data_IF_151801908622
#
_entry.id   IF_151801908622
#
_cell.length_a   1.000
_cell.length_b   1.000
_cell.length_c   1.000
_cell.angle_alpha   90.00
_cell.angle_beta   90.00
_cell.angle_gamma   90.00
#
_symmetry.space_group_name_H-M   'P 1'
#
loop_
_entity.id
_entity.type
_entity.pdbx_description
1 polymer ?
#
# COMPACT_ATOMS: atom_id res chain seq x y z
N UNK A 1 9.70 -1.68 17.65
CA UNK A 1 9.04 -2.72 17.25
C UNK A 1 9.73 -3.48 16.64
N UNK A 2 9.61 -4.98 16.21
CA UNK A 2 10.60 -5.68 15.38
C UNK A 2 10.52 -5.48 13.98
N UNK A 3 11.66 -5.29 13.04
CA UNK A 3 11.42 -5.31 12.03
C UNK A 3 10.95 -6.16 10.69
N UNK A 4 10.10 -5.65 9.95
CA UNK A 4 9.50 -6.87 8.95
C UNK A 4 10.41 -7.20 8.16
N UNK A 5 11.34 -6.69 7.72
CA UNK A 5 12.34 -6.93 6.77
C UNK A 5 13.79 -7.26 7.73
N UNK A 6 14.48 -8.20 7.10
CA UNK A 6 15.93 -8.19 7.39
C UNK A 6 17.26 -7.80 7.18
N UNK A 7 18.16 -7.18 7.61
CA UNK A 7 19.05 -6.30 7.12
C UNK A 7 19.97 -7.46 5.98
N UNK A 8 20.17 -6.42 4.70
CA UNK A 8 20.70 -6.66 3.33
C UNK A 8 21.97 -6.78 3.30
N UNK A 9 22.69 -7.26 1.98
CA UNK A 9 23.94 -6.90 2.51
C UNK A 9 24.48 -5.74 2.68
N UNK A 10 26.07 -5.50 3.10
CA UNK A 10 26.45 -4.50 3.39
C UNK A 10 27.01 -3.16 2.80
N UNK A 11 26.82 -2.04 3.13
CA UNK A 11 26.52 -0.84 2.07
C UNK A 11 27.62 -0.62 0.95
N UNK A 12 28.08 -0.25 -0.30
CA UNK A 12 28.84 0.43 -1.22
C UNK A 12 28.85 1.62 -0.45
N UNK A 13 30.43 1.51 -0.52
CA UNK A 13 30.99 3.50 -0.41
C UNK A 13 29.73 4.78 -1.01
N UNK A 14 29.20 4.34 -2.29
CA UNK A 14 28.58 5.16 -2.24
C UNK A 14 27.28 5.29 -2.20
N UNK A 15 26.85 3.91 -1.45
CA UNK A 15 25.67 3.77 -0.57
C UNK A 15 25.37 4.96 0.85
N UNK A 16 26.79 4.23 1.11
CA UNK A 16 27.22 5.46 2.21
C UNK A 16 27.31 6.51 2.76
N UNK A 17 27.77 7.29 1.34
CA UNK A 17 27.87 8.76 0.71
C UNK A 17 26.13 9.05 0.57
N UNK A 18 25.89 8.43 0.26
CA UNK A 18 24.02 8.57 -0.47
C UNK A 18 23.19 8.91 0.80
N UNK A 19 23.18 8.17 1.82
CA UNK A 19 22.23 7.77 2.75
C UNK A 19 22.82 8.04 4.10
N UNK A 20 24.20 9.45 4.41
CA UNK A 20 24.94 9.37 5.01
C UNK A 20 24.16 10.03 6.20
N UNK A 21 22.84 11.29 5.94
CA UNK A 21 22.13 11.25 6.61
C UNK A 21 21.14 10.64 7.72
N UNK A 22 21.04 9.63 7.08
CA UNK A 22 20.07 8.49 7.60
C UNK A 22 21.10 7.90 8.28
N UNK A 23 22.26 7.24 8.36
CA UNK A 23 23.24 6.64 9.00
C UNK A 23 23.26 6.72 10.47
N UNK A 24 23.47 8.35 10.47
CA UNK A 24 23.13 9.61 11.73
C UNK A 24 21.98 9.31 12.30
N UNK A 25 21.04 8.84 12.23
CA UNK A 25 19.48 8.86 12.99
C UNK A 25 19.89 7.18 13.86
N UNK A 26 20.20 7.53 15.22
CA UNK A 26 20.76 6.19 16.06
C UNK A 26 19.89 4.89 15.87
N UNK A 27 18.41 4.96 15.58
CA UNK A 27 17.60 4.03 15.53
C UNK A 27 17.78 2.97 14.05
N UNK A 28 18.15 4.21 13.36
CA UNK A 28 17.57 3.93 11.28
C UNK A 28 19.49 3.04 11.32
N UNK A 29 20.61 3.90 11.77
CA UNK A 29 21.94 3.11 11.65
C UNK A 29 22.32 3.01 10.28
N UNK A 30 23.32 1.77 9.82
CA UNK A 30 23.79 0.94 8.88
C UNK A 30 22.37 0.14 8.95
N UNK A 31 22.08 -0.44 9.88
CA UNK A 31 21.05 -2.09 9.43
C UNK A 31 19.45 -1.95 9.41
N UNK A 32 19.06 -0.29 9.62
CA UNK A 32 17.51 0.29 8.82
C UNK A 32 17.92 0.45 7.81
N UNK A 33 19.05 1.36 7.03
CA UNK A 33 19.53 1.62 5.54
C UNK A 33 19.55 0.39 4.97
N UNK A 34 20.42 -0.48 5.59
CA UNK A 34 20.44 -2.21 5.04
C UNK A 34 18.77 -3.06 5.12
N UNK A 35 18.06 -2.32 5.85
CA UNK A 35 16.48 -3.32 5.37
C UNK A 35 15.54 -2.71 4.67
N UNK A 36 15.83 -1.17 4.52
CA UNK A 36 15.31 -0.36 3.33
C UNK A 36 15.72 -0.62 1.96
N UNK A 37 17.05 -1.07 1.90
CA UNK A 37 17.40 -1.51 0.77
C UNK A 37 17.37 -3.23 0.18
N UNK A 38 16.94 -3.91 1.68
CA UNK A 38 16.35 -5.35 0.66
C UNK A 38 15.01 -5.16 0.38
N UNK A 39 14.18 -3.94 1.28
CA UNK A 39 12.28 -3.92 1.03
C UNK A 39 12.31 -4.30 -0.53
N UNK A 40 10.96 -4.60 -0.59
CA UNK A 40 9.91 -4.48 -1.58
C UNK A 40 8.61 -3.99 -1.18
N UNK A 41 7.92 -2.73 -1.90
CA UNK A 41 6.72 -2.00 -1.27
C UNK A 41 5.96 -2.02 -2.57
N UNK A 42 4.94 -2.25 -2.17
CA UNK A 42 3.79 -2.14 -3.44
C UNK A 42 3.06 -1.13 -2.88
N UNK A 43 3.05 -0.10 -3.80
CA UNK A 43 2.22 0.98 -4.34
C UNK A 43 1.01 0.66 -5.16
N UNK A 44 -0.42 1.01 -5.07
CA UNK A 44 -1.55 0.56 -5.05
C UNK A 44 -2.27 1.89 -5.68
N UNK A 45 -2.25 2.61 -6.59
CA UNK A 45 -2.10 3.58 -7.08
C UNK A 45 -0.99 4.80 -7.20
N UNK A 46 -1.15 5.96 -8.15
CA UNK A 46 0.55 6.46 -8.22
C UNK A 46 -0.52 8.06 -8.09
N UNK A 47 -1.74 8.21 -8.19
CA UNK A 47 -2.15 9.44 -7.85
C UNK A 47 -1.87 10.16 -6.63
N UNK A 48 -2.52 11.29 -5.88
CA UNK A 48 -2.19 12.64 -4.92
C UNK A 48 -1.96 11.58 -3.49
N UNK A 49 -1.93 10.16 -3.50
CA UNK A 49 -1.45 9.98 -1.93
C UNK A 49 -0.29 9.18 -2.93
N UNK A 50 -0.25 8.85 -4.28
CA UNK A 50 0.70 7.20 -4.05
C UNK A 50 1.94 8.21 -4.88
N UNK A 51 1.66 8.85 -5.53
CA UNK A 51 3.30 10.12 -6.39
C UNK A 51 3.68 10.77 -5.06
N UNK A 52 3.87 11.55 -3.80
CA UNK A 52 4.36 11.52 -2.53
C UNK A 52 5.17 10.30 -2.05
N UNK A 53 4.04 9.05 -2.07
CA UNK A 53 4.49 8.07 -1.22
C UNK A 53 5.69 7.41 -1.92
N UNK A 54 5.57 7.56 -3.55
CA UNK A 54 6.49 6.77 -4.33
C UNK A 54 8.11 7.47 -4.43
N UNK A 55 7.71 9.07 -4.44
CA UNK A 55 9.22 9.35 -3.84
C UNK A 55 9.94 9.68 -2.75
N UNK A 56 9.43 9.29 -1.62
CA UNK A 56 9.75 9.81 -0.57
C UNK A 56 10.46 8.21 -0.22
N UNK A 57 9.18 6.84 -0.74
CA UNK A 57 10.29 5.72 -0.78
C UNK A 57 11.51 5.24 -1.10
N UNK A 58 11.34 5.90 -2.83
CA UNK A 58 13.02 5.92 -3.27
C UNK A 58 13.76 6.68 -3.02
N UNK A 59 13.46 7.92 -1.88
CA UNK A 59 14.31 9.28 -1.58
C UNK A 59 15.33 8.13 -0.22
N UNK A 60 14.45 7.03 0.28
CA UNK A 60 14.67 6.72 1.68
C UNK A 60 15.51 5.19 0.82
N UNK A 61 15.61 5.14 0.17
CA UNK A 61 16.63 3.97 -0.48
C UNK A 61 15.71 2.73 -0.88
N UNK A 62 14.40 2.57 -0.47
CA UNK A 62 13.30 1.18 -0.70
C UNK A 62 14.12 0.25 -1.87
N UNK A 63 14.64 -0.94 -1.76
CA UNK A 63 14.90 -1.57 -2.95
C UNK A 63 14.59 -1.92 -4.07
N UNK A 64 13.30 -2.18 -3.42
CA UNK A 64 12.18 -2.20 -4.50
C UNK A 64 10.86 -1.62 -4.54
N UNK A 65 10.47 -0.91 -5.77
CA UNK A 65 9.13 -0.48 -5.67
C UNK A 65 8.30 -0.78 -6.78
N UNK A 66 7.17 -1.57 -6.71
CA UNK A 66 5.98 -1.66 -7.21
C UNK A 66 5.00 -1.07 -7.57
N UNK A 67 4.87 -1.11 -8.68
CA UNK A 67 3.13 0.19 -9.08
C UNK A 67 2.23 -0.29 -9.84
N UNK A 68 1.10 -0.40 -9.83
CA UNK A 68 0.22 -1.49 -10.84
C UNK A 68 -1.09 -0.49 -10.67
N UNK A 69 -1.52 -1.41 -11.58
CA UNK A 69 -2.67 -0.66 -12.85
C UNK A 69 -4.26 -0.68 -12.97
N UNK A 70 -5.62 0.55 -13.24
CA UNK A 70 -6.03 1.62 -12.45
C UNK A 70 -6.24 3.06 -12.43
N UNK A 71 -4.97 4.18 -11.97
CA UNK A 71 -4.72 5.44 -12.80
C UNK A 71 -3.67 5.81 -13.98
N UNK A 72 -4.48 6.04 -15.49
CA UNK A 72 -3.86 5.97 -16.52
C UNK A 72 -3.33 7.38 -16.35
N UNK A 73 -2.23 8.23 -17.48
CA UNK A 73 -1.87 9.84 -17.48
C UNK A 73 -3.40 9.86 -18.43
N UNK A 74 -4.50 9.68 -18.01
CA UNK A 74 -5.84 10.89 -18.33
C UNK A 74 -5.57 11.45 -16.56
N UNK A 75 -7.06 11.44 -16.39
CA UNK A 75 -7.93 11.58 -14.85
C UNK A 75 -7.70 9.83 -14.18
N UNK A 76 -7.95 8.71 -15.05
CA UNK A 76 -7.80 7.77 -14.35
C UNK A 76 -7.32 6.70 -14.89
N UNK A 77 -7.22 5.30 -14.54
CA UNK A 77 -6.84 3.37 -15.04
C UNK A 77 -5.13 2.64 -14.98
N UNK A 78 -4.39 2.03 -14.72
CA UNK A 78 -3.31 2.41 -13.62
C UNK A 78 -3.66 1.70 -11.97
N UNK A 79 -4.08 1.27 -10.87
CA UNK A 79 -5.02 -0.20 -10.31
C UNK A 79 -4.96 -1.73 -9.98
N UNK A 80 -3.85 -2.67 -9.57
CA UNK A 80 -4.27 -3.65 -9.40
C UNK A 80 -2.95 -4.82 -9.96
N UNK A 81 -2.16 -5.48 -8.98
CA UNK A 81 -1.92 -5.93 -7.90
C UNK A 81 -0.95 -7.08 -7.65
N UNK A 82 -0.19 -7.35 -6.73
CA UNK A 82 0.57 -8.51 -6.40
C UNK A 82 0.75 -9.24 -4.35
N UNK A 83 0.28 -10.28 -4.32
CA UNK A 83 0.20 -10.25 -2.75
C UNK A 83 0.31 -11.56 -2.29
N UNK A 84 1.01 -12.48 -2.97
CA UNK A 84 1.26 -13.49 -2.49
C UNK A 84 2.51 -14.10 -3.07
N UNK A 85 3.31 -15.27 -1.83
CA UNK A 85 4.54 -15.59 -1.88
C UNK A 85 4.52 -17.26 -1.76
N UNK A 86 5.60 -17.85 -2.49
CA UNK A 86 5.86 -19.24 -2.51
C UNK A 86 5.57 -20.16 -1.10
N UNK A 87 5.98 -19.18 0.04
CA UNK A 87 5.66 -19.83 1.27
C UNK A 87 3.80 -20.09 1.91
N UNK A 88 3.23 -19.93 0.85
CA UNK A 88 1.95 -18.97 1.31
C UNK A 88 0.66 -19.86 0.90
N UNK A 89 1.08 -20.94 -0.80
CA UNK A 89 1.21 -22.11 -0.89
C UNK A 89 -0.59 -22.92 -0.09
N UNK A 90 -1.61 -23.02 -0.01
CA UNK A 90 -2.33 -24.06 0.84
C UNK A 90 -2.99 -23.29 2.35
N UNK A 91 -2.37 -21.89 2.24
CA UNK A 91 -3.53 -20.94 3.25
C UNK A 91 -4.45 -20.57 2.34
N UNK A 92 -5.61 -19.67 3.42
CA UNK A 92 -5.93 -18.90 2.54
C UNK A 92 -5.34 -17.29 2.66
N UNK A 93 -5.84 -16.48 1.46
CA UNK A 93 -5.19 -15.70 0.84
C UNK A 93 -5.88 -14.53 2.47
N UNK A 94 -6.40 -14.23 3.02
CA UNK A 94 -6.96 -13.85 4.25
C UNK A 94 -6.53 -14.22 5.83
N UNK A 95 -6.22 -15.42 5.25
CA UNK A 95 -4.77 -15.94 6.54
C UNK A 95 -3.55 -15.76 6.66
N UNK A 96 -3.07 -15.91 4.86
CA UNK A 96 -1.51 -15.20 4.88
C UNK A 96 -1.53 -13.88 5.05
N UNK A 97 -2.36 -13.12 4.67
CA UNK A 97 -2.69 -11.53 5.31
C UNK A 97 -2.74 -10.98 7.02
N UNK A 98 -3.37 -12.29 7.18
CA UNK A 98 -3.87 -11.83 8.90
C UNK A 98 -2.47 -12.12 9.56
N UNK A 99 -1.54 -13.29 9.06
CA UNK A 99 -0.29 -13.42 9.77
C UNK A 99 0.52 -12.56 9.67
N UNK A 100 0.78 -12.22 8.54
CA UNK A 100 1.90 -10.65 7.80
C UNK A 100 1.32 -9.63 8.86
N UNK A 101 0.09 -9.32 9.20
CA UNK A 101 -0.68 -8.09 9.61
C UNK A 101 -1.04 -7.90 10.83
N UNK A 102 -0.51 -8.23 12.02
CA UNK A 102 -0.60 -8.06 13.44
C UNK A 102 -1.71 -7.30 14.09
N UNK A 103 -2.90 -7.01 13.34
CA UNK A 103 -3.80 -5.61 13.59
C UNK A 103 -5.17 -6.05 13.12
N UNK A 104 -6.07 -5.09 13.41
CA UNK A 104 -7.74 -5.30 12.88
C UNK A 104 -7.27 -4.98 11.31
N UNK A 105 -7.63 -5.45 10.34
CA UNK A 105 -7.87 -4.85 8.96
C UNK A 105 -8.82 -4.58 9.08
N UNK A 106 -9.48 -3.14 7.90
CA UNK A 106 -10.31 -2.73 7.30
C UNK A 106 -11.82 -3.23 7.58
N UNK A 107 -12.04 -4.06 7.26
CA UNK A 107 -13.32 -4.81 7.80
C UNK A 107 -13.53 -5.10 9.56
N UNK A 108 -12.75 -5.32 10.42
CA UNK A 108 -12.66 -4.64 11.89
C UNK A 108 -13.17 -3.04 11.95
N UNK A 109 -13.25 -2.30 11.23
CA UNK A 109 -13.47 -0.76 11.20
C UNK A 109 -14.74 -0.51 10.89
N UNK A 110 -15.17 -0.91 9.42
CA UNK A 110 -16.27 -0.76 8.31
C UNK A 110 -16.61 -2.32 8.20
N UNK A 111 -17.43 -3.05 8.80
CA UNK A 111 -17.87 -4.41 8.54
C UNK A 111 -18.48 -4.41 7.19
N UNK A 112 -19.38 -3.65 6.66
CA UNK A 112 -20.00 -3.98 5.48
C UNK A 112 -19.81 -2.97 4.20
N UNK A 113 -19.60 -3.04 3.21
CA UNK A 113 -19.64 -2.17 2.26
C UNK A 113 -20.54 -0.98 2.33
N UNK A 114 -20.08 0.28 1.86
CA UNK A 114 -21.13 1.33 1.71
C UNK A 114 -21.88 1.49 0.68
N UNK A 115 -23.29 1.91 0.74
CA UNK A 115 -24.02 1.50 -0.12
C UNK A 115 -23.24 2.15 -1.87
N UNK A 116 -23.94 1.58 -2.69
CA UNK A 116 -23.58 2.78 -3.99
C UNK A 116 -24.26 3.85 -4.27
N UNK A 117 -22.98 5.02 -4.55
CA UNK A 117 -23.12 6.20 -4.54
C UNK A 117 -23.29 7.15 -3.16
N UNK A 118 -23.23 6.31 -1.80
CA UNK A 118 -22.90 7.12 -0.39
C UNK A 118 -22.01 8.03 -0.77
N UNK A 119 -20.63 7.58 -1.40
CA UNK A 119 -19.17 8.22 -1.26
C UNK A 119 -19.57 8.57 -2.54
N UNK A 120 -18.68 10.49 -2.30
CA UNK A 120 -18.51 10.66 -3.51
C UNK A 120 -17.40 10.28 -4.14
N UNK A 121 -16.36 10.38 -5.63
CA UNK A 121 -15.38 10.40 -6.04
C UNK A 121 -14.16 11.38 -5.66
N UNK A 122 -13.31 11.77 -6.01
CA UNK A 122 -12.37 12.85 -5.30
C UNK A 122 -12.72 13.76 -6.46
N UNK A 123 -13.03 13.32 -7.63
CA UNK A 123 -13.64 14.56 -9.04
C UNK A 123 -14.62 14.94 -8.46
N UNK A 124 -15.96 14.59 -8.21
CA UNK A 124 -17.27 14.99 -7.39
C UNK A 124 -17.03 15.79 -5.95
N UNK A 125 -16.35 15.41 -5.31
CA UNK A 125 -16.21 15.64 -3.65
C UNK A 125 -15.28 17.29 -3.61
N UNK A 126 -13.88 16.91 -4.64
CA UNK A 126 -12.71 17.88 -4.72
C UNK A 126 -11.79 17.47 -3.49
N UNK A 127 -10.33 17.42 -3.86
CA UNK A 127 -9.71 17.20 -2.24
C UNK A 127 -7.96 18.25 -3.09
N UNK A 128 -7.88 18.84 -1.71
CA UNK A 128 -6.56 19.95 -1.82
C UNK A 128 -5.54 18.75 -1.84
N UNK A 129 -4.78 18.83 -2.96
CA UNK A 129 -3.47 17.97 -2.98
C UNK A 129 -2.10 18.13 -1.76
N UNK A 130 -2.21 19.22 -1.19
CA UNK A 130 -1.66 19.28 -0.37
C UNK A 130 -2.31 18.38 1.18
N UNK A 131 -3.41 18.08 1.14
CA UNK A 131 -4.17 17.04 2.34
C UNK A 131 -3.18 15.57 1.76
N UNK A 132 -3.22 15.50 0.41
CA UNK A 132 -3.15 14.00 -0.17
C UNK A 132 -1.42 13.69 0.29
N UNK A 133 -0.57 14.93 -0.13
CA UNK A 133 0.78 14.88 0.13
C UNK A 133 0.84 14.67 1.75
N UNK A 134 0.43 15.22 2.27
CA UNK A 134 0.12 14.88 3.93
C UNK A 134 0.24 13.21 4.34
N UNK A 135 -1.28 13.39 4.07
CA UNK A 135 -1.51 11.49 4.59
C UNK A 135 -0.26 10.74 3.61
N UNK A 136 0.18 10.30 2.27
CA UNK A 136 0.52 9.72 1.61
C UNK A 136 2.18 9.78 2.22
N UNK A 137 2.89 11.16 3.14
CA UNK A 137 4.34 11.08 3.68
C UNK A 137 4.30 10.44 4.84
N UNK A 138 2.97 10.30 5.29
CA UNK A 138 2.49 9.78 7.07
C UNK A 138 2.58 7.77 6.03
N UNK A 139 2.14 7.83 5.25
CA UNK A 139 2.11 6.65 5.09
C UNK A 139 3.38 5.62 4.97
N UNK A 140 4.12 6.67 4.08
CA UNK A 140 5.65 6.25 4.09
C UNK A 140 6.63 6.64 5.41
N UNK A 141 6.41 6.95 6.38
CA UNK A 141 6.35 7.11 7.51
C UNK A 141 6.38 6.09 8.27
N UNK A 142 4.99 5.30 8.25
CA UNK A 142 4.71 4.15 8.86
C UNK A 142 5.59 3.13 8.18
N UNK A 143 5.39 3.17 6.36
CA UNK A 143 6.32 1.85 6.00
C UNK A 143 7.93 1.83 6.50
N UNK A 144 8.42 2.95 6.49
CA UNK A 144 9.48 3.11 7.25
C UNK A 144 9.52 2.88 8.25
N UNK A 145 9.05 3.10 9.23
CA UNK A 145 9.09 2.40 10.85
C UNK A 145 8.36 0.68 10.75
N UNK A 146 8.26 0.36 9.81
CA UNK A 146 7.52 -1.26 9.99
C UNK A 146 9.00 -1.98 9.10
N UNK A 147 9.56 -1.57 8.37
CA UNK A 147 10.64 -1.64 7.71
C UNK A 147 12.13 -1.98 8.18
N UNK A 148 12.13 -1.10 9.31
CA UNK A 148 13.58 -0.37 9.74
C UNK A 148 13.40 -0.99 11.15
N UNK A 149 11.79 -1.33 11.72
CA UNK A 149 11.97 -1.40 13.02
C UNK A 149 11.75 -0.41 14.42
N UNK A 150 11.76 0.97 13.74
CA UNK A 150 12.13 1.68 14.60
C UNK A 150 10.66 2.76 15.58
N UNK A 151 10.94 3.20 16.29
CA UNK A 151 9.49 3.84 17.32
C UNK A 151 8.19 2.98 17.61
N UNK A 152 7.30 3.68 17.35
CA UNK A 152 5.70 2.94 17.58
C UNK A 152 5.09 3.03 16.31
N UNK A 153 3.61 1.60 15.58
CA UNK A 153 3.24 2.37 14.26
C UNK A 153 1.80 2.67 14.87
N UNK A 154 1.44 2.79 13.84
CA UNK A 154 -0.55 3.14 13.83
C UNK A 154 -1.03 1.81 13.27
N UNK A 155 -0.52 0.64 13.45
CA UNK A 155 -1.07 -0.56 13.47
C UNK A 155 -2.16 -0.96 14.92
N UNK A 156 -3.39 -0.67 14.35
CA UNK A 156 -4.64 -0.41 15.33
C UNK A 156 -4.56 0.56 15.49
N UNK A 157 -4.74 1.78 14.93
CA UNK A 157 -4.79 3.77 15.42
C UNK A 157 -5.84 3.81 13.72
N UNK A 158 -6.92 4.35 13.92
CA UNK A 158 -6.95 4.92 12.94
C UNK A 158 -6.43 7.20 13.47
N UNK A 159 -5.67 7.19 12.62
CA UNK A 159 -5.34 8.31 12.31
C UNK A 159 -5.78 9.63 11.80
N UNK A 160 -7.05 10.83 12.65
CA UNK A 160 -7.29 11.34 12.04
C UNK A 160 -6.21 12.86 11.78
N UNK A 161 -6.23 13.29 10.35
CA UNK A 161 -5.71 14.61 10.20
C UNK A 161 -6.90 15.57 9.98
N UNK A 162 -6.94 17.05 11.15
CA UNK A 162 -7.59 18.36 10.58
C UNK A 162 -6.63 19.20 10.25
N UNK A 163 -6.55 19.55 8.69
CA UNK A 163 -6.14 20.67 8.58
C UNK A 163 -6.23 21.77 8.41
N UNK A 164 -7.65 22.14 9.18
CA UNK A 164 -7.65 23.64 9.80
C UNK A 164 -7.74 24.12 11.05
N UNK A 165 -7.47 22.99 11.86
CA UNK A 165 -7.45 23.38 13.19
C UNK A 165 -5.73 22.74 13.55
N UNK A 166 -5.20 21.96 12.01
CA UNK A 166 -3.25 21.82 12.38
C UNK A 166 -2.91 20.46 13.44
N UNK A 167 -4.13 19.66 13.79
CA UNK A 167 -3.90 18.66 14.31
C UNK A 167 -4.07 16.99 14.51
N UNK A 168 -3.55 15.69 14.92
CA UNK A 168 -3.92 15.20 14.88
C UNK A 168 -4.27 13.94 15.80
N UNK A 169 -5.98 13.60 15.67
CA UNK A 169 -6.26 12.37 16.47
C UNK A 169 -6.63 10.98 16.20
N UNK A 170 -5.72 10.35 17.13
CA UNK A 170 -5.79 9.00 17.00
C UNK A 170 -6.91 8.12 17.65
N UNK A 171 -7.56 7.50 17.15
CA UNK A 171 -8.46 6.70 17.40
C UNK A 171 -8.28 4.98 17.12
N UNK A 172 -8.32 4.47 18.69
CA UNK A 172 -7.73 3.20 19.00
C UNK A 172 -8.55 1.83 17.97
N UNK A 173 -8.39 1.03 17.44
CA UNK A 173 -9.35 0.30 16.53
C UNK A 173 -8.80 -0.80 17.11
N UNK A 174 -10.09 -1.77 17.26
CA UNK A 174 -9.57 -3.26 17.85
C UNK A 174 -9.80 -4.33 17.21
N UNK A 175 -9.54 -5.13 17.02
CA UNK A 175 -9.63 -6.46 15.66
C UNK A 175 -10.98 -7.03 16.40
N UNK A 176 -11.72 -7.40 15.40
CA UNK A 176 -12.86 -7.48 15.52
C UNK A 176 -13.15 -9.08 15.87
N UNK A 177 -13.47 -10.13 16.71
CA UNK A 177 -13.97 -11.66 16.84
C UNK A 177 -14.52 -12.19 15.67
N UNK A 178 -15.70 -11.41 15.26
CA UNK A 178 -16.59 -11.85 14.34
C UNK A 178 -16.22 -11.30 13.30
N UNK A 179 -14.97 -10.82 12.68
CA UNK A 179 -14.73 -10.31 11.53
C UNK A 179 -14.65 -11.40 10.23
N UNK A 180 -15.29 -11.64 9.49
CA UNK A 180 -15.49 -12.24 8.59
C UNK A 180 -14.70 -12.52 7.58
N UNK A 181 -13.78 -11.43 7.33
CA UNK A 181 -11.84 -11.77 6.80
C UNK A 181 -11.38 -12.21 7.55
N UNK A 182 -11.40 -11.84 9.04
CA UNK A 182 -9.84 -11.96 9.85
C UNK A 182 -10.12 -12.48 10.81
N UNK A 183 -11.31 -12.90 11.80
CA UNK A 183 -11.77 -13.40 12.84
C UNK A 183 -11.53 -15.17 12.94
N UNK A 184 -11.52 -15.51 13.93
CA UNK A 184 -11.33 -17.22 13.85
C UNK A 184 -12.29 -18.11 13.35
N UNK A 185 -13.38 -17.12 13.03
CA UNK A 185 -14.38 -18.19 11.83
C UNK A 185 -14.83 -17.81 10.68
N UNK A 186 -13.96 -17.17 9.95
CA UNK A 186 -14.04 -16.24 9.01
C UNK A 186 -14.47 -17.15 7.44
N UNK A 187 -15.50 -16.20 7.46
CA UNK A 187 -16.58 -16.57 6.58
C UNK A 187 -16.10 -16.21 4.71
N UNK A 188 -15.71 -14.90 4.36
CA UNK A 188 -15.45 -14.31 3.09
C UNK A 188 -13.93 -14.99 2.96
N UNK A 189 -14.05 -15.83 1.99
CA UNK A 189 -12.74 -16.50 1.22
C UNK A 189 -12.54 -15.72 -0.18
N UNK A 190 -13.70 -15.27 -0.61
CA UNK A 190 -13.53 -14.70 -2.19
C UNK A 190 -13.77 -13.57 -2.27
N UNK A 191 -13.78 -13.09 -3.37
CA UNK A 191 -14.02 -11.44 -3.59
C UNK A 191 -15.51 -11.12 -3.55
N UNK A 192 -15.83 -9.97 -3.34
CA UNK A 192 -17.50 -9.71 -3.62
C UNK A 192 -17.56 -8.98 -5.26
N UNK A 193 -18.43 -10.34 -5.41
CA UNK A 193 -19.31 -9.81 -6.84
C UNK A 193 -19.30 -8.46 -7.47
N UNK A 194 -19.99 -7.78 -6.72
CA UNK A 194 -20.58 -6.16 -6.98
C UNK A 194 -19.34 -5.14 -6.78
N UNK A 195 -18.41 -5.57 -6.71
CA UNK A 195 -16.93 -4.52 -5.99
C UNK A 195 -17.14 -3.42 -7.17
N UNK A 196 -17.27 -2.97 -8.40
CA UNK A 196 -17.79 -2.25 -9.28
C UNK A 196 -19.13 -1.37 -8.92
N UNK A 197 -19.87 -2.10 -8.67
CA UNK A 197 -21.07 -1.11 -8.03
C UNK A 197 -21.10 -0.47 -6.59
N UNK A 198 -19.88 -1.20 -6.65
CA UNK A 198 -19.80 -0.52 -4.49
C UNK A 198 -18.14 0.70 -4.98
N UNK A 199 -17.71 0.45 -6.05
CA UNK A 199 -16.16 1.67 -6.25
C UNK A 199 -17.22 2.87 -7.25
N UNK A 200 -18.31 2.63 -7.72
CA UNK A 200 -18.88 3.09 -8.50
C UNK A 200 -18.43 2.92 -10.27
N UNK A 201 -19.62 3.18 -11.18
CA UNK A 201 -19.41 2.66 -12.45
C UNK A 201 -18.46 3.02 -13.08
N UNK A 202 -17.29 3.01 -13.69
CA UNK A 202 -16.65 3.54 -15.07
C UNK A 202 -17.12 3.67 -15.85
N UNK A 203 -17.05 4.91 -16.18
CA UNK A 203 -17.44 5.76 -17.56
C UNK A 203 -17.39 4.92 -18.81
N UNK A 204 -18.04 5.05 -19.66
CA UNK A 204 -17.84 4.53 -20.97
C UNK A 204 -16.79 5.26 -21.66
N UNK A 205 -16.25 6.10 -21.05
CA UNK A 205 -15.23 6.93 -22.09
C UNK A 205 -13.83 6.44 -21.66
N UNK A 206 -14.00 5.74 -20.66
CA UNK A 206 -12.61 5.34 -19.98
C UNK A 206 -12.62 3.85 -20.22
N UNK A 207 -14.23 3.37 -20.58
CA UNK A 207 -13.87 2.05 -20.98
C UNK A 207 -13.66 1.79 -22.07
N UNK A 208 -13.27 2.98 -23.32
CA UNK A 208 -13.13 2.64 -24.59
C UNK A 208 -11.35 3.34 -24.64
N UNK A 209 -10.57 3.78 -24.16
CA UNK A 209 -9.74 4.16 -23.37
C UNK A 209 -8.48 2.86 -23.36
N UNK A 210 -9.56 1.33 -22.70
CA UNK A 210 -8.60 0.39 -22.08
C UNK A 210 -8.35 -0.51 -23.41
N UNK A 211 -9.42 -0.57 -24.38
CA UNK A 211 -9.32 -1.34 -25.28
C UNK A 211 -7.61 -1.51 -26.35
N UNK A 212 -6.94 -2.94 -26.47
CA UNK A 212 -5.66 -2.88 -25.96
C UNK A 212 -4.48 -2.63 -25.08
N UNK A 213 -5.26 -1.64 -24.40
CA UNK A 213 -4.09 -0.91 -23.06
C UNK A 213 -4.17 -1.70 -22.37
N UNK A 214 -4.01 -3.08 -22.09
CA UNK A 214 -4.30 -3.64 -21.14
C UNK A 214 -3.52 -5.96 -21.66
N UNK A 215 -3.09 -5.85 -20.74
CA UNK A 215 -2.47 -7.74 -20.94
C UNK A 215 -2.71 -8.20 -19.37
N UNK A 216 -3.00 -9.38 -20.30
CA UNK A 216 -3.16 -10.46 -18.84
C UNK A 216 -1.77 -11.03 -18.11
N UNK A 217 -2.18 -11.48 -17.00
CA UNK A 217 -1.47 -11.57 -16.15
C UNK A 217 -0.55 -13.02 -16.48
N UNK A 218 -0.59 -13.61 -17.46
CA UNK A 218 -0.39 -15.02 -18.20
C UNK A 218 0.09 -14.60 -19.69
N UNK A 219 0.17 -13.47 -20.13
CA UNK A 219 0.35 -13.03 -21.11
C UNK A 219 1.66 -12.04 -20.28
N UNK A 220 1.64 -11.29 -19.75
CA UNK A 220 2.77 -10.20 -18.78
C UNK A 220 3.97 -11.68 -18.69
N UNK A 221 3.82 -12.57 -17.59
CA UNK A 221 4.58 -13.64 -17.31
C UNK A 221 5.17 -13.96 -18.64
N UNK A 222 4.61 -14.72 -19.55
CA UNK A 222 5.22 -15.00 -20.95
C UNK A 222 6.42 -13.93 -21.51
N UNK A 223 5.67 -12.65 -21.38
CA UNK A 223 7.07 -11.68 -21.49
C UNK A 223 7.96 -11.70 -20.69
N UNK A 224 7.82 -11.56 -19.45
CA UNK A 224 8.89 -11.63 -18.98
C UNK A 224 9.68 -12.89 -18.47
N UNK A 225 9.18 -13.66 -18.57
CA UNK A 225 10.11 -15.18 -18.79
C UNK A 225 10.49 -15.48 -20.14
N UNK A 226 10.25 -14.39 -21.27
CA UNK A 226 11.05 -14.16 -22.69
C UNK A 226 11.97 -12.95 -22.46
N UNK A 227 12.10 -12.13 -21.72
CA UNK A 227 12.60 -11.05 -21.56
C UNK A 227 12.25 -10.32 -22.89
N UNK A 228 11.15 -10.17 -23.53
CA UNK A 228 10.63 -9.16 -24.47
C UNK A 228 10.57 -8.00 -24.12
N UNK A 229 10.83 -6.55 -24.81
CA UNK A 229 10.53 -5.38 -24.43
C UNK A 229 9.13 -4.80 -24.74
N UNK A 230 8.32 -4.61 -23.31
CA UNK A 230 6.81 -4.42 -23.63
C UNK A 230 6.94 -2.74 -22.66
#
# INVERSE_FOLDING_TARGET
MKPIVEAGPALTVDQVRRYSRHLIIPDVAMDGQRRLMAAKVLCVGAGGLGSPALMYLAAAGVGTLGIVEFDVVDESNLQRQIIHGQSDVGKSKAQSAAESIAGPCYRCLYPEPPPPGMVPSCAEGGVLGVLCASIGSIQVTEAIKLITGIGESLIGELMIYDALEMTYRKVRIRKDPQCVLCGPNATQRELLDDYEGFCGAISTAATAAIAGSTISVEQLKSKMDHKDNF
#
